data_IF_674865899833
#
_entry.id   IF_674865899833
#
_cell.length_a   1.000
_cell.length_b   1.000
_cell.length_c   1.000
_cell.angle_alpha   90.00
_cell.angle_beta   90.00
_cell.angle_gamma   90.00
#
_symmetry.space_group_name_H-M   'P 1'
#
loop_
_entity.id
_entity.type
_entity.pdbx_description
1 polymer ?
#
# COMPACT_ATOMS: atom_id res chain seq x y z
N UNK A 1 -7.95 -31.96 -21.07
CA UNK A 1 -6.79 -30.94 -19.85
C UNK A 1 -7.98 -30.46 -19.08
N UNK A 2 -7.98 -31.79 -18.34
CA UNK A 2 -9.22 -31.12 -16.99
C UNK A 2 -8.42 -29.73 -16.07
N UNK A 3 -9.18 -29.10 -15.95
CA UNK A 3 -9.13 -28.05 -14.12
C UNK A 3 -8.45 -27.00 -14.27
N UNK A 4 -9.13 -26.16 -14.27
CA UNK A 4 -8.48 -24.59 -14.54
C UNK A 4 -9.53 -24.08 -13.59
N UNK A 5 -9.91 -24.88 -12.36
CA UNK A 5 -10.37 -24.40 -11.15
C UNK A 5 -9.42 -23.66 -10.08
N UNK A 6 -9.68 -22.31 -10.46
CA UNK A 6 -8.51 -21.84 -8.79
C UNK A 6 -8.64 -22.61 -7.65
N UNK A 7 -7.42 -23.10 -7.03
CA UNK A 7 -7.72 -23.73 -5.64
C UNK A 7 -8.39 -22.93 -4.33
N UNK A 8 -9.02 -23.62 -4.22
CA UNK A 8 -10.13 -22.93 -3.33
C UNK A 8 -9.40 -23.47 -1.74
N UNK A 9 -8.87 -22.27 -1.53
CA UNK A 9 -8.12 -21.79 -0.41
C UNK A 9 -9.10 -22.16 0.74
N UNK A 10 -8.70 -23.50 2.19
CA UNK A 10 -9.07 -23.72 2.74
C UNK A 10 -9.14 -22.37 3.93
N UNK A 11 -10.51 -22.20 4.39
CA UNK A 11 -10.61 -20.13 4.74
C UNK A 11 -9.52 -20.36 5.56
N UNK A 12 -9.16 -18.96 5.39
CA UNK A 12 -8.18 -18.20 5.54
C UNK A 12 -8.38 -17.70 7.02
N UNK A 13 -7.74 -18.22 7.60
CA UNK A 13 -7.56 -17.81 9.59
C UNK A 13 -8.02 -16.18 9.46
N UNK A 14 -8.67 -15.96 10.79
CA UNK A 14 -8.84 -14.38 11.52
C UNK A 14 -8.01 -13.79 11.05
N UNK A 15 -6.54 -13.60 11.35
CA UNK A 15 -5.32 -13.07 11.47
C UNK A 15 -5.02 -12.78 10.16
N UNK A 16 -4.80 -13.60 9.11
CA UNK A 16 -4.43 -13.98 7.73
C UNK A 16 -5.59 -12.94 6.96
N UNK A 17 -6.94 -13.24 7.16
CA UNK A 17 -7.37 -11.96 6.58
C UNK A 17 -7.53 -10.95 7.03
N UNK A 18 -7.53 -10.15 8.76
CA UNK A 18 -7.19 -8.84 9.02
C UNK A 18 -5.72 -8.62 8.31
N UNK A 19 -4.96 -9.71 8.42
CA UNK A 19 -3.31 -8.36 7.58
C UNK A 19 -3.94 -8.47 6.11
N UNK A 20 -4.37 -9.31 5.45
CA UNK A 20 -4.88 -8.88 3.82
C UNK A 20 -5.81 -7.50 4.18
N UNK A 21 -6.83 -7.40 4.94
CA UNK A 21 -7.62 -6.17 4.84
C UNK A 21 -6.74 -4.97 5.43
N UNK A 22 -5.56 -4.85 5.91
CA UNK A 22 -4.71 -3.99 6.20
C UNK A 22 -3.44 -3.71 5.05
N UNK A 23 -4.09 -4.06 3.86
CA UNK A 23 -2.73 -4.27 2.51
C UNK A 23 -1.59 -4.79 3.03
N UNK A 24 -1.73 -5.92 3.62
CA UNK A 24 -0.19 -6.88 4.65
C UNK A 24 -0.17 -8.17 3.78
N UNK A 25 1.13 -8.32 3.86
CA UNK A 25 1.31 -9.59 3.20
C UNK A 25 2.04 -10.57 4.32
N UNK A 26 1.58 -11.63 4.27
CA UNK A 26 2.00 -12.79 5.20
C UNK A 26 3.20 -13.12 4.82
N UNK A 27 4.46 -13.56 5.95
CA UNK A 27 5.44 -13.76 5.77
C UNK A 27 6.07 -14.96 6.68
N UNK A 28 6.96 -15.89 5.91
CA UNK A 28 6.94 -17.15 6.82
C UNK A 28 7.83 -16.52 8.47
N UNK A 29 9.44 -15.80 7.81
CA UNK A 29 10.07 -15.43 9.32
C UNK A 29 9.75 -13.92 9.64
N UNK A 30 10.62 -13.08 8.46
CA UNK A 30 10.47 -11.62 9.16
C UNK A 30 10.02 -10.76 7.51
N UNK A 31 9.96 -9.42 8.32
CA UNK A 31 9.40 -8.63 7.34
C UNK A 31 10.98 -8.08 6.46
N UNK A 32 10.57 -7.72 5.27
CA UNK A 32 11.68 -6.88 4.32
C UNK A 32 12.10 -5.66 5.02
N UNK A 33 13.14 -5.22 4.72
CA UNK A 33 13.31 -3.68 5.10
C UNK A 33 12.32 -2.33 4.90
N UNK A 34 11.96 -2.69 3.52
CA UNK A 34 10.78 -1.64 3.33
C UNK A 34 9.43 -2.21 3.66
N UNK A 35 9.10 -3.13 4.88
CA UNK A 35 8.15 -3.60 5.35
C UNK A 35 7.99 -3.44 6.85
N UNK A 36 6.83 -3.09 7.26
CA UNK A 36 6.83 -3.08 8.82
C UNK A 36 6.35 -4.21 9.27
N UNK A 37 6.60 -4.66 10.21
CA UNK A 37 5.71 -6.13 10.74
C UNK A 37 4.85 -5.32 12.17
N UNK A 38 3.69 -5.38 11.47
CA UNK A 38 2.07 -4.74 11.70
C UNK A 38 1.36 -6.08 12.57
N UNK A 39 1.71 -7.42 12.53
CA UNK A 39 1.33 -8.49 13.68
C UNK A 39 1.76 -9.64 13.10
N UNK A 40 0.86 -10.73 13.32
CA UNK A 40 0.94 -12.08 12.67
C UNK A 40 0.06 -12.80 11.62
N UNK A 41 0.01 -13.45 11.12
CA UNK A 41 -0.95 -14.23 10.18
C UNK A 41 -1.50 -15.75 10.72
N UNK A 42 -0.62 -16.52 10.89
CA UNK A 42 -0.47 -18.19 11.10
C UNK A 42 0.51 -17.76 12.31
N UNK A 43 1.01 -19.79 12.40
CA UNK A 43 1.51 -20.27 13.85
C UNK A 43 2.80 -19.48 13.01
N UNK A 44 3.82 -18.90 13.50
CA UNK A 44 5.13 -18.25 13.50
C UNK A 44 4.99 -17.60 11.96
N UNK A 45 4.21 -16.89 11.42
CA UNK A 45 4.00 -16.36 9.95
C UNK A 45 3.69 -14.71 10.80
N UNK A 46 4.13 -13.68 10.13
CA UNK A 46 4.27 -12.24 10.30
C UNK A 46 3.48 -11.72 9.19
N UNK A 47 2.92 -10.89 9.65
CA UNK A 47 1.73 -9.67 8.84
C UNK A 47 2.70 -8.41 8.57
N UNK A 48 3.14 -8.25 7.05
CA UNK A 48 4.34 -7.13 6.83
C UNK A 48 3.30 -6.39 5.83
N UNK A 49 3.42 -4.76 6.36
CA UNK A 49 3.00 -3.68 5.40
C UNK A 49 4.02 -3.28 4.89
N UNK A 50 3.71 -2.72 3.52
CA UNK A 50 5.05 -1.61 2.57
C UNK A 50 4.54 -0.51 3.46
N UNK A 51 5.59 0.34 3.38
CA UNK A 51 6.17 1.35 4.76
C UNK A 51 6.13 2.38 2.91
N UNK A 52 4.62 3.44 3.23
CA UNK A 52 4.50 4.25 2.33
C UNK A 52 5.24 5.45 2.37
N UNK A 53 5.90 5.95 3.81
CA UNK A 53 6.36 6.87 3.16
C UNK A 53 8.16 6.98 2.58
N UNK A 54 8.52 5.72 2.20
CA UNK A 54 9.56 5.04 1.28
C UNK A 54 9.13 4.99 -0.08
N UNK A 55 7.63 5.59 -0.35
CA UNK A 55 7.38 5.88 -1.96
C UNK A 55 7.44 7.27 -1.88
N UNK A 56 8.69 7.98 -2.72
CA UNK A 56 8.42 9.26 -3.12
C UNK A 56 6.90 9.87 -3.80
N UNK A 57 6.50 10.69 -3.26
CA UNK A 57 5.04 11.19 -3.89
C UNK A 57 5.55 12.46 -4.84
N UNK A 58 5.28 12.21 -5.77
CA UNK A 58 5.76 12.72 -7.23
C UNK A 58 4.76 14.32 -6.61
N UNK A 59 6.31 15.24 -5.87
CA UNK A 59 5.76 16.55 -5.76
C UNK A 59 5.26 17.71 -7.01
N UNK A 60 4.55 17.75 -7.53
CA UNK A 60 3.62 17.76 -8.65
C UNK A 60 5.14 18.85 -9.18
N UNK A 61 5.96 19.43 -10.05
CA UNK A 61 6.41 20.54 -10.22
C UNK A 61 5.41 22.06 -10.54
N UNK A 62 5.13 22.82 -9.74
CA UNK A 62 4.39 23.54 -9.91
C UNK A 62 4.88 24.44 -11.09
N UNK A 63 4.50 24.69 -12.59
CA UNK A 63 5.20 25.69 -13.05
C UNK A 63 3.99 26.69 -13.05
N UNK A 64 4.05 27.97 -11.80
CA UNK A 64 3.21 28.98 -11.41
C UNK A 64 4.02 30.05 -12.88
N UNK A 65 3.00 29.97 -13.88
CA UNK A 65 3.77 31.06 -14.77
C UNK A 65 2.69 32.23 -14.06
N UNK A 66 3.75 33.50 -13.61
CA UNK A 66 3.86 34.63 -13.41
C UNK A 66 2.54 35.19 -14.57
N UNK A 67 1.21 35.55 -13.68
CA UNK A 67 0.17 36.08 -14.46
C UNK A 67 0.29 37.78 -13.68
N UNK A 68 0.14 38.62 -14.58
CA UNK A 68 0.33 39.87 -14.62
C UNK A 68 -0.83 40.52 -14.17
N UNK A 69 -1.16 40.96 -12.71
CA UNK A 69 -1.86 41.59 -12.24
C UNK A 69 -2.80 42.37 -13.07
N UNK A 70 -4.13 42.31 -13.18
CA UNK A 70 -5.05 42.84 -13.85
C UNK A 70 -5.14 44.01 -13.55
N UNK A 71 -4.83 45.17 -14.43
CA UNK A 71 -5.06 47.05 -14.31
C UNK A 71 -6.32 47.26 -14.32
N UNK A 72 -7.13 47.36 -13.67
CA UNK A 72 -8.68 47.94 -13.48
C UNK A 72 -8.05 49.10 -14.07
N UNK A 73 -8.87 49.76 -15.08
CA UNK A 73 -8.50 51.15 -15.39
C UNK A 73 -10.42 51.69 -15.00
N UNK A 74 -9.70 52.02 -13.74
CA UNK A 74 -10.80 53.01 -13.11
C UNK A 74 -11.20 54.30 -13.93
N UNK A 75 -12.08 54.96 -14.41
CA UNK A 75 -12.83 55.95 -15.15
C UNK A 75 -12.58 57.02 -14.37
#
# INVERSE_FOLDING_TARGET
LPGLFPAVRSGLGAAETHCMNLEGTCRRDICKVIEDEIGACRRRWKCCRFWWILVPIPTPVIFSDYQEPIKTKVK
#
